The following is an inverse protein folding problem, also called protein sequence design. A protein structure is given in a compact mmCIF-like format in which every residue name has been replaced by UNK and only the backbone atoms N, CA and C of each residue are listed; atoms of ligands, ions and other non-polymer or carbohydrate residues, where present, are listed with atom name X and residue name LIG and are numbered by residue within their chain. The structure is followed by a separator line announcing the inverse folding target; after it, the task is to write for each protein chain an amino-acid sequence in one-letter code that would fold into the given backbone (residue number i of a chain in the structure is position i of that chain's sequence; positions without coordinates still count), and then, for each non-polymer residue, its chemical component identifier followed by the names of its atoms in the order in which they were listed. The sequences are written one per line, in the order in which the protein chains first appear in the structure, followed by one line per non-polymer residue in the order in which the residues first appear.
data_IF_091800861272
#
_entry.id   IF_091800861272
#
_cell.length_a   1.000
_cell.length_b   1.000
_cell.length_c   1.000
_cell.angle_alpha   90.00
_cell.angle_beta   90.00
_cell.angle_gamma   90.00
#
_symmetry.space_group_name_H-M   'P 1'
#
loop_
_entity.id
_entity.type
_entity.pdbx_description
1 polymer ?
#
# COMPACT_ATOMS: atom_id res chain seq x y z
N UNK A 1 -19.93 -9.58 -1.64
CA UNK A 1 -18.77 -10.75 -1.74
C UNK A 1 -18.12 -10.66 -0.66
N UNK A 2 -17.92 -11.76 -0.31
CA UNK A 2 -16.30 -12.38 0.85
C UNK A 2 -15.60 -12.58 0.15
N UNK A 3 -14.20 -11.64 0.18
CA UNK A 3 -13.09 -11.46 -0.21
C UNK A 3 -11.67 -12.30 0.72
N UNK A 4 -12.61 -12.71 1.74
CA UNK A 4 -11.48 -13.55 2.85
C UNK A 4 -11.43 -15.14 2.00
N UNK A 5 -12.51 -15.48 1.46
CA UNK A 5 -12.93 -17.19 1.40
C UNK A 5 -11.98 -16.82 -0.13
N UNK A 6 -11.76 -16.08 -0.91
CA UNK A 6 -10.85 -15.82 -2.28
C UNK A 6 -9.33 -15.61 -1.70
N UNK A 7 -8.86 -15.37 -0.18
CA UNK A 7 -7.70 -15.38 -0.19
C UNK A 7 -6.94 -16.71 0.36
N UNK A 8 -5.89 -17.18 -0.42
CA UNK A 8 -4.95 -18.09 -0.19
C UNK A 8 -4.33 -18.33 1.08
N UNK A 9 -4.26 -19.41 1.75
CA UNK A 9 -3.24 -19.66 2.77
C UNK A 9 -2.75 -20.51 2.56
N UNK A 10 -0.58 -20.38 2.83
CA UNK A 10 0.13 -20.98 2.34
C UNK A 10 1.03 -20.95 3.64
N UNK A 11 0.92 -22.01 4.65
CA UNK A 11 1.71 -22.26 5.62
C UNK A 11 3.05 -22.56 5.93
N UNK A 12 4.30 -22.27 6.58
CA UNK A 12 5.42 -21.91 5.92
C UNK A 12 6.11 -21.50 4.97
N UNK A 13 5.66 -20.88 4.25
CA UNK A 13 6.09 -19.87 2.90
C UNK A 13 6.24 -18.06 3.59
N UNK A 14 7.47 -18.07 3.07
CA UNK A 14 8.80 -18.50 2.35
C UNK A 14 9.56 -19.20 3.17
N UNK A 15 9.26 -18.86 4.98
CA UNK A 15 9.99 -19.71 5.63
C UNK A 15 9.70 -20.14 6.38
N UNK A 16 9.77 -21.36 7.39
CA UNK A 16 8.32 -21.81 8.35
C UNK A 16 8.20 -21.10 9.68
N UNK A 17 7.29 -21.24 9.80
CA UNK A 17 6.57 -20.46 10.78
C UNK A 17 5.89 -19.84 10.43
N UNK A 18 5.72 -19.27 8.89
CA UNK A 18 5.23 -17.71 8.35
C UNK A 18 3.51 -18.74 7.32
N UNK A 19 2.41 -17.98 7.88
CA UNK A 19 1.42 -18.53 7.25
C UNK A 19 1.56 -16.93 5.97
N UNK A 20 1.70 -17.76 4.65
CA UNK A 20 1.53 -16.41 3.70
C UNK A 20 -0.15 -16.44 3.20
N UNK A 21 -0.37 -15.28 3.36
CA UNK A 21 -1.61 -15.03 2.73
C UNK A 21 -1.83 -14.77 0.78
N UNK A 22 -2.11 -15.20 0.03
CA UNK A 22 -1.90 -14.85 -1.00
C UNK A 22 -3.11 -14.20 -1.66
N UNK A 23 -3.34 -13.07 -2.20
CA UNK A 23 -4.43 -12.23 -2.98
C UNK A 23 -4.81 -12.70 -4.45
N UNK A 24 -3.53 -13.73 -5.17
CA UNK A 24 -3.66 -13.78 -6.50
C UNK A 24 -5.36 -14.12 -6.68
N UNK A 25 -5.73 -15.38 -6.10
CA UNK A 25 -7.00 -15.42 -7.12
C UNK A 25 -7.88 -14.45 -6.91
N UNK A 26 -8.01 -12.92 -5.94
CA UNK A 26 -8.17 -12.04 -6.27
C UNK A 26 -8.37 -11.15 -7.76
N UNK A 27 -6.76 -11.32 -7.46
CA UNK A 27 -6.51 -10.30 -9.01
C UNK A 27 -7.03 -11.30 -10.26
N UNK A 28 -6.77 -12.58 -10.66
CA UNK A 28 -7.61 -13.18 -11.30
C UNK A 28 -8.67 -13.44 -11.82
N UNK A 29 -10.05 -12.84 -10.92
CA UNK A 29 -11.06 -13.16 -10.82
C UNK A 29 -11.94 -11.40 -10.89
N UNK A 30 -12.03 -11.35 -12.41
CA UNK A 30 -12.47 -9.71 -12.84
C UNK A 30 -13.52 -9.18 -11.79
N UNK A 31 -14.86 -9.48 -11.54
CA UNK A 31 -15.62 -9.67 -10.89
C UNK A 31 -15.04 -9.16 -9.16
N UNK A 32 -13.78 -9.79 -8.51
CA UNK A 32 -13.34 -9.62 -7.35
C UNK A 32 -12.44 -8.26 -7.35
N UNK A 33 -11.83 -8.00 -8.63
CA UNK A 33 -11.12 -6.72 -8.98
C UNK A 33 -11.91 -5.60 -9.00
N UNK A 34 -13.44 -5.66 -9.65
CA UNK A 34 -13.99 -4.53 -9.97
C UNK A 34 -14.82 -4.21 -8.39
N UNK A 35 -15.34 -5.28 -7.88
CA UNK A 35 -15.45 -5.39 -6.14
C UNK A 35 -14.75 -4.35 -5.33
N UNK A 36 -12.81 -4.80 -5.02
CA UNK A 36 -12.33 -4.53 -4.72
C UNK A 36 -12.51 -2.90 -5.02
N UNK A 37 -12.21 -2.54 -6.02
CA UNK A 37 -12.04 -0.92 -6.40
C UNK A 37 -13.55 -0.26 -6.17
N UNK A 38 -14.61 -0.87 -5.71
CA UNK A 38 -15.73 -0.45 -5.52
C UNK A 38 -15.83 -0.06 -4.12
N UNK A 39 -15.29 -0.84 -3.14
CA UNK A 39 -14.91 -0.94 -1.82
C UNK A 39 -14.21 0.43 -1.39
N UNK A 40 -12.89 0.15 -2.04
CA UNK A 40 -12.35 1.54 -2.03
C UNK A 40 -12.74 3.14 -2.20
N UNK A 41 -13.77 3.09 -3.41
CA UNK A 41 -14.19 4.30 -3.58
C UNK A 41 -15.96 4.32 -3.03
N UNK A 42 -16.30 3.35 -2.13
CA UNK A 42 -16.61 4.01 -1.00
C UNK A 42 -16.30 5.26 -0.01
N UNK A 43 -15.17 4.50 0.34
CA UNK A 43 -13.69 5.14 1.68
C UNK A 43 -13.41 6.38 1.13
N UNK A 44 -12.87 6.19 -0.15
CA UNK A 44 -12.01 7.03 -0.62
C UNK A 44 -12.88 8.03 -1.59
N UNK A 45 -13.36 9.37 -1.91
CA UNK A 45 -14.14 10.25 -2.53
C UNK A 45 -12.77 10.62 -3.54
N UNK A 46 -13.42 10.64 -4.49
CA UNK A 46 -12.30 11.28 -5.88
C UNK A 46 -11.78 12.21 -5.31
N UNK A 47 -12.51 13.28 -4.62
CA UNK A 47 -11.53 14.83 -4.30
C UNK A 47 -10.50 14.66 -3.38
N UNK A 48 -10.35 13.37 -3.08
CA UNK A 48 -9.72 13.06 -1.46
C UNK A 48 -7.94 12.62 -2.49
N UNK A 49 -8.14 12.29 -3.05
CA UNK A 49 -7.04 11.64 -3.72
C UNK A 49 -6.38 12.72 -5.40
N UNK A 50 -5.13 12.65 -5.28
CA UNK A 50 -4.95 13.22 -7.00
C UNK A 50 -3.52 12.14 -7.09
N UNK A 51 -3.09 11.59 -6.40
CA UNK A 51 -2.18 10.18 -6.94
C UNK A 51 -1.91 9.28 -5.95
N UNK A 52 -2.13 8.30 -6.45
CA UNK A 52 -1.44 6.91 -5.38
C UNK A 52 -0.34 6.41 -5.59
N UNK A 53 0.07 5.77 -4.20
CA UNK A 53 1.38 5.62 -3.89
C UNK A 53 1.51 4.10 -3.95
N UNK A 54 2.19 3.12 -4.63
CA UNK A 54 1.98 1.81 -4.53
C UNK A 54 3.59 1.00 -3.65
N UNK A 55 3.21 0.64 -3.04
CA UNK A 55 4.56 0.51 -2.46
C UNK A 55 4.90 -1.02 -2.79
N UNK A 56 6.56 -1.76 -3.15
CA UNK A 56 6.99 -2.43 -3.63
C UNK A 56 6.11 -4.07 -2.59
N UNK A 57 6.19 -5.05 -3.56
CA UNK A 57 6.00 -5.09 -4.99
C UNK A 57 4.55 -4.83 -5.08
N UNK A 58 3.78 -5.98 -4.57
CA UNK A 58 2.35 -6.33 -4.57
C UNK A 58 1.15 -5.15 -4.41
N UNK A 59 1.75 -3.89 -3.86
CA UNK A 59 1.22 -2.61 -3.66
C UNK A 59 1.18 -1.63 -4.90
N UNK A 60 1.61 -1.95 -5.74
CA UNK A 60 1.56 -1.55 -7.34
C UNK A 60 0.24 -2.06 -7.69
N UNK A 61 0.01 -3.23 -7.25
CA UNK A 61 -1.13 -3.58 -8.34
C UNK A 61 -2.21 -3.11 -7.76
N UNK A 62 -2.49 -2.78 -6.75
CA UNK A 62 -3.83 -2.26 -6.12
C UNK A 62 -3.60 -0.78 -6.34
N UNK A 63 -2.58 0.37 -6.17
CA UNK A 63 -2.62 1.89 -6.23
C UNK A 63 -2.86 1.30 -8.46
N UNK A 64 -2.05 0.83 -8.81
CA UNK A 64 -2.55 0.43 -10.30
C UNK A 64 -4.46 0.24 -10.68
N UNK A 65 -4.58 -0.53 -10.32
CA UNK A 65 -6.20 -0.52 -10.06
C UNK A 65 -7.24 0.15 -9.57
N UNK A 66 -6.74 0.98 -8.38
CA UNK A 66 -7.24 1.97 -7.94
C UNK A 66 -6.90 3.09 -9.02
N UNK A 67 -5.69 3.72 -9.39
CA UNK A 67 -5.38 4.39 -10.33
C UNK A 67 -6.45 4.77 -12.02
N UNK A 68 -6.53 3.55 -12.11
CA UNK A 68 -7.28 3.34 -13.40
C UNK A 68 -9.32 3.76 -12.94
N UNK A 69 -9.46 3.07 -12.08
CA UNK A 69 -10.59 3.25 -11.89
C UNK A 69 -11.06 4.31 -11.22
N UNK A 70 -9.69 5.22 -10.50
CA UNK A 70 -10.24 7.22 -10.03
C UNK A 70 -10.16 7.91 -11.52
N UNK A 71 -9.27 7.63 -12.66
CA UNK A 71 -8.98 8.22 -13.36
C UNK A 71 -7.38 8.97 -12.74
N UNK A 72 -6.61 8.37 -12.43
CA UNK A 72 -5.61 9.21 -11.67
C UNK A 72 -4.20 8.83 -11.92
N UNK A 73 -3.29 9.27 -11.45
CA UNK A 73 -2.02 8.46 -11.77
C UNK A 73 -1.67 7.85 -10.26
N UNK A 74 -0.16 6.98 -11.27
CA UNK A 74 0.79 6.27 -10.01
C UNK A 74 1.88 6.48 -9.57
N UNK A 75 2.31 6.14 -8.60
CA UNK A 75 3.71 6.18 -8.72
C UNK A 75 4.23 5.25 -7.78
N UNK A 76 5.44 4.80 -8.26
CA UNK A 76 6.19 3.36 -7.00
C UNK A 76 7.30 3.72 -5.89
N UNK A 77 6.47 3.34 -4.95
CA UNK A 77 7.58 3.32 -3.71
C UNK A 77 8.67 2.23 -3.58
N UNK A 78 9.60 2.06 -3.49
CA UNK A 78 11.01 1.10 -3.87
C UNK A 78 11.73 0.72 -2.87
N UNK A 79 12.37 -0.43 -2.69
CA UNK A 79 13.56 -0.54 -2.31
C UNK A 79 14.71 0.58 -2.68
N UNK A 80 15.77 0.77 -2.37
CA UNK A 80 16.82 1.56 -2.70
C UNK A 80 17.37 0.82 -3.72
N UNK A 81 17.81 1.49 -4.77
CA UNK A 81 18.43 1.27 -5.63
C UNK A 81 17.42 0.62 -7.27
N UNK A 82 16.35 0.63 -7.21
CA UNK A 82 15.59 0.57 -7.75
C UNK A 82 14.50 1.38 -9.20
N UNK A 83 14.77 2.45 -8.69
CA UNK A 83 14.01 3.87 -9.82
C UNK A 83 15.54 4.13 -9.89
N UNK A 84 15.44 4.79 -11.34
CA UNK A 84 16.14 5.20 -12.24
C UNK A 84 16.17 7.07 -11.97
N UNK A 85 16.87 7.82 -12.16
CA UNK A 85 17.09 9.04 -12.46
C UNK A 85 17.34 9.42 -10.74
N UNK A 86 16.83 11.00 -10.56
CA UNK A 86 17.27 11.47 -9.13
C UNK A 86 15.84 10.83 -8.10
N UNK A 87 16.54 10.10 -7.06
CA UNK A 87 15.33 9.47 -6.10
C UNK A 87 15.58 10.60 -4.59
N UNK A 88 14.58 10.19 -3.90
CA UNK A 88 14.93 10.55 -2.41
C UNK A 88 14.78 9.67 -1.21
N UNK A 89 15.54 9.24 -0.77
CA UNK A 89 15.04 7.92 -0.01
C UNK A 89 14.87 8.48 1.78
N UNK A 90 14.66 7.02 2.39
CA UNK A 90 14.28 7.24 3.86
C UNK A 90 14.71 5.83 4.35
N UNK A 91 15.15 5.88 5.31
CA UNK A 91 15.84 4.73 6.00
C UNK A 91 15.08 4.44 6.90
N UNK A 92 14.40 2.85 7.25
CA UNK A 92 14.06 2.83 8.85
C UNK A 92 14.14 1.53 9.24
N UNK A 93 13.92 1.31 10.78
CA UNK A 93 14.41 0.38 11.26
C UNK A 93 13.24 -0.53 10.85
N UNK A 94 13.56 -1.90 10.78
CA UNK A 94 12.89 -3.12 10.56
C UNK A 94 13.63 -3.77 11.87
N UNK A 95 12.22 -5.13 12.35
CA UNK A 95 12.90 -6.39 13.37
C UNK A 95 14.02 -6.80 13.61
N UNK A 96 15.25 -6.87 12.26
CA UNK A 96 16.33 -7.15 11.95
C UNK A 96 17.36 -6.28 11.37
N UNK A 97 17.95 -5.20 11.61
CA UNK A 97 18.40 -4.35 11.23
C UNK A 97 17.44 -3.26 10.49
N UNK A 98 17.68 -2.76 9.14
CA UNK A 98 17.25 -1.25 8.70
C UNK A 98 16.90 -1.78 7.00
N UNK A 99 15.98 -1.35 6.58
CA UNK A 99 16.12 -1.62 5.14
C UNK A 99 15.72 0.53 4.66
N UNK A 100 15.59 0.37 3.60
CA UNK A 100 15.55 2.06 3.06
C UNK A 100 14.93 1.85 1.95
N UNK A 101 13.88 2.77 1.37
CA UNK A 101 12.99 2.83 0.36
C UNK A 101 13.44 4.56 -0.29
N UNK A 102 12.76 4.28 -1.78
CA UNK A 102 12.68 5.40 -2.12
C UNK A 102 11.99 5.74 -2.99
N UNK A 103 11.91 7.05 -3.82
CA UNK A 103 10.99 7.68 -4.44
C UNK A 103 11.56 8.47 -5.78
N UNK A 104 10.84 8.38 -6.81
CA UNK A 104 11.34 9.31 -7.81
C UNK A 104 11.04 11.27 -6.98
N UNK A 105 12.08 12.11 -7.35
CA UNK A 105 12.01 13.14 -6.50
C UNK A 105 10.54 14.26 -7.45
N UNK A 106 10.54 13.70 -8.71
CA UNK A 106 10.01 14.58 -9.50
C UNK A 106 8.76 14.39 -9.71
N UNK A 107 8.06 13.23 -9.29
CA UNK A 107 7.11 12.69 -9.85
C UNK A 107 5.58 13.19 -8.85
N UNK A 108 5.61 13.80 -7.67
CA UNK A 108 5.11 14.24 -6.66
C UNK A 108 5.10 16.06 -6.32
N UNK A 109 3.93 16.72 -6.74
CA UNK A 109 3.90 18.36 -6.41
C UNK A 109 3.75 18.37 -4.88
N UNK A 110 4.04 19.67 -4.40
CA UNK A 110 3.83 20.14 -3.12
C UNK A 110 2.14 20.36 -2.82
N UNK A 111 2.12 19.86 -1.86
CA UNK A 111 0.17 19.47 -1.39
C UNK A 111 -0.55 18.42 -2.49
N UNK A 112 -0.29 17.74 -3.30
CA UNK A 112 -1.02 16.67 -3.92
C UNK A 112 -1.43 15.36 -2.88
N UNK A 113 -2.79 15.21 -2.94
CA UNK A 113 -3.12 14.66 -2.08
C UNK A 113 -2.82 12.81 -2.38
N UNK A 114 -2.20 12.52 -1.91
CA UNK A 114 -1.53 10.81 -1.82
C UNK A 114 -2.62 9.85 -1.05
N UNK A 115 -2.80 8.87 -1.64
CA UNK A 115 -3.66 7.27 -1.25
C UNK A 115 -2.11 6.44 -1.26
N UNK A 116 -1.40 5.66 -0.36
CA UNK A 116 -0.66 5.09 0.12
C UNK A 116 -1.36 3.90 -0.22
N UNK A 117 -1.36 3.00 -1.33
CA UNK A 117 -1.76 1.79 -1.26
C UNK A 117 -0.70 0.14 -1.25
N UNK A 118 -1.06 -1.18 -0.37
CA UNK A 118 -0.34 -1.91 -0.08
C UNK A 118 -1.01 -2.91 -0.26
N UNK A 119 -0.85 -4.24 -0.18
CA UNK A 119 -1.57 -5.91 -0.21
C UNK A 119 -1.57 -5.97 1.39
N UNK A 120 -1.39 -5.77 2.07
CA UNK A 120 -1.11 -6.38 3.53
C UNK A 120 -0.38 -5.19 4.68
N UNK A 121 -0.85 -5.14 5.42
CA UNK A 121 -0.88 -4.24 6.70
C UNK A 121 -0.08 -5.56 7.67
N UNK A 122 0.82 -5.63 7.96
CA UNK A 122 1.48 -6.17 9.15
C UNK A 122 2.15 -5.38 10.43
N UNK A 123 3.06 -5.24 10.64
CA UNK A 123 3.51 -4.36 11.78
C UNK A 123 3.11 -2.55 11.63
N UNK A 124 3.33 -2.37 9.90
CA UNK A 124 3.36 -0.75 9.72
C UNK A 124 4.52 -0.19 9.54
N UNK A 125 5.74 -0.48 9.45
CA UNK A 125 7.08 -0.56 9.81
C UNK A 125 7.10 0.49 8.29
N UNK A 126 7.01 -0.08 6.90
CA UNK A 126 7.32 0.05 5.69
C UNK A 126 6.47 1.44 5.23
N UNK A 127 4.71 1.01 6.08
CA UNK A 127 3.69 2.05 5.55
C UNK A 127 3.83 3.39 6.47
N UNK A 128 4.32 3.15 7.85
CA UNK A 128 5.32 4.68 8.16
C UNK A 128 5.99 5.12 7.46
N UNK A 129 6.94 4.76 7.61
CA UNK A 129 8.29 5.27 6.40
C UNK A 129 7.75 5.52 4.76
N UNK A 130 7.22 5.13 4.40
CA UNK A 130 6.38 5.20 2.92
C UNK A 130 5.78 7.01 3.30
N UNK A 131 4.65 7.01 4.30
CA UNK A 131 4.69 8.30 4.49
C UNK A 131 5.27 9.50 4.91
N UNK A 132 6.08 9.09 5.36
CA UNK A 132 7.35 9.89 6.06
C UNK A 132 8.04 10.60 4.61
N UNK A 133 8.66 9.42 3.84
CA UNK A 133 8.94 9.31 2.44
C UNK A 133 8.28 10.84 1.37
N UNK A 134 7.14 10.67 1.57
CA UNK A 134 6.09 10.88 0.25
C UNK A 134 5.93 12.93 1.14
N UNK A 135 5.63 12.84 2.85
CA UNK A 135 5.37 13.95 3.11
C UNK A 135 6.92 14.64 2.90
N UNK A 136 7.82 14.27 3.06
CA UNK A 136 9.38 14.93 2.77
C UNK A 136 9.35 15.93 1.45
N UNK A 137 9.05 15.09 0.43
CA UNK A 137 9.00 15.42 -0.68
C UNK A 137 7.48 16.38 -0.58
N UNK A 138 6.67 17.17 -0.04
CA UNK A 138 6.17 17.95 -0.13
C UNK A 138 4.47 17.36 -0.68
N UNK A 139 4.36 16.07 -0.25
CA UNK A 139 2.91 15.74 -0.67
C UNK A 139 2.08 15.41 0.70
N UNK A 140 0.97 15.16 0.56
CA UNK A 140 -0.01 15.23 1.46
C UNK A 140 -0.64 13.88 1.43
N UNK A 141 -0.56 13.40 2.58
CA UNK A 141 -0.95 11.72 3.06
C UNK A 141 -2.69 11.98 3.81
N UNK A 142 -3.24 11.57 2.02
CA UNK A 142 -4.96 11.54 2.62
C UNK A 142 -5.25 9.77 3.05
N UNK A 143 -4.48 9.01 2.76
CA UNK A 143 -4.84 7.89 3.17
C UNK A 143 -4.15 6.60 2.85
N UNK A 144 -4.39 5.85 3.87
CA UNK A 144 -4.36 4.21 3.19
C UNK A 144 -5.36 3.06 3.04
N UNK A 145 -4.81 2.35 1.84
CA UNK A 145 -5.75 1.06 1.26
C UNK A 145 -4.64 -0.04 1.51
N UNK A 146 -5.48 -1.12 2.49
CA UNK A 146 -4.37 -2.49 2.18
C UNK A 146 -5.81 -3.51 1.95
N UNK A 147 -5.83 -4.44 1.04
CA UNK A 147 -6.17 -5.66 1.01
C UNK A 147 -6.53 -6.59 2.09
N UNK A 148 -5.30 -6.27 3.06
CA UNK A 148 -5.30 -7.32 4.04
C UNK A 148 -4.58 -6.71 5.72
N UNK A 149 -5.20 -7.13 6.47
CA UNK A 149 -4.39 -6.10 7.98
C UNK A 149 -4.21 -7.61 8.57
N UNK A 150 -3.34 -7.42 9.03
CA UNK A 150 -2.91 -8.24 9.91
C UNK A 150 -3.52 -7.73 11.94
N UNK A 151 -4.29 -8.02 12.35
CA UNK A 151 -4.78 -6.97 13.57
C UNK A 151 -4.06 -7.14 14.63
N UNK A 152 -3.70 -8.30 14.92
CA UNK A 152 -2.60 -8.70 15.71
C UNK A 152 -1.39 -8.41 16.34
N UNK A 153 -0.66 -8.01 14.81
CA UNK A 153 0.36 -7.52 14.67
C UNK A 153 0.65 -5.35 15.04
N UNK A 154 -0.79 -4.89 15.24
CA UNK A 154 -1.03 -3.58 15.32
C UNK A 154 -0.37 -2.19 14.76
N UNK A 155 -0.09 -2.84 13.34
CA UNK A 155 0.33 -1.75 12.34
C UNK A 155 -0.30 -0.39 11.96
N UNK A 156 -1.36 -0.91 12.07
CA UNK A 156 -2.65 0.32 12.05
C UNK A 156 -2.38 1.67 13.06
N UNK A 157 -1.80 1.16 14.33
CA UNK A 157 -1.38 1.93 15.54
C UNK A 157 -0.34 3.21 14.90
N UNK A 158 0.69 2.41 14.14
CA UNK A 158 1.72 3.89 13.35
C UNK A 158 1.34 4.38 12.48
N UNK A 159 0.12 4.37 11.73
CA UNK A 159 -0.50 5.32 10.95
C UNK A 159 -1.70 5.95 11.04
N UNK A 160 -2.38 5.89 12.59
CA UNK A 160 -3.47 6.20 13.15
C UNK A 160 -3.89 7.69 12.90
N UNK A 161 -3.03 8.44 12.16
CA UNK A 161 -3.22 9.83 11.88
C UNK A 161 -3.85 10.26 10.93
N UNK A 162 -3.91 8.98 9.82
CA UNK A 162 -4.38 8.81 8.84
C UNK A 162 -5.70 8.51 8.30
N UNK A 163 -6.47 8.73 7.68
CA UNK A 163 -7.62 7.70 6.78
C UNK A 163 -7.22 5.71 6.55
N UNK A 164 -7.56 5.41 7.17
CA UNK A 164 -6.70 3.98 6.61
C UNK A 164 -8.15 2.44 6.46
N UNK A 165 -7.92 2.21 4.98
CA UNK A 165 -9.51 1.02 4.69
C UNK A 165 -8.53 -0.26 4.38
N UNK A 166 -8.71 -0.98 5.51
CA UNK A 166 -8.33 -2.95 5.07
C UNK A 166 -9.91 -3.19 4.73
N UNK A 167 -9.90 -4.24 3.58
CA UNK A 167 -11.36 -4.67 3.21
C UNK A 167 -10.67 -6.39 3.97
N UNK A 168 -10.13 -6.77 4.12
CA UNK A 168 -9.68 -8.66 5.28
C UNK A 168 -9.45 -7.78 6.24
N UNK A 169 -9.63 -8.51 7.89
CA UNK A 169 -9.00 -8.51 9.10
C UNK A 169 -8.52 -9.74 9.41
N UNK A 170 -7.80 -10.48 9.97
CA UNK A 170 -7.47 -11.52 9.96
C UNK A 170 -6.96 -11.22 11.43
#
# INVERSE_FOLDING_TARGET
MNLKERISEYPNFPKKGILFRDFSPILKDPSALSFVADEFSKFFHNNDVDLFAGIESRGFLLAGILAARYNKGMVMIRKAGKLPGKTIKLSYKIEYGQDTIEIQKDLIKEGQKIIICDDLLATGGTAKASAKLIEKIGGKITGFAFIIELTELGGIKGISQYKCKSLVKY
#
